data_IF_757847223653
#
_entry.id   IF_757847223653
#
_cell.length_a   1.000
_cell.length_b   1.000
_cell.length_c   1.000
_cell.angle_alpha   90.00
_cell.angle_beta   90.00
_cell.angle_gamma   90.00
#
_symmetry.space_group_name_H-M   'P 1'
#
loop_
_entity.id
_entity.type
_entity.pdbx_description
1 polymer ?
#
# COMPACT_ATOMS: atom_id res chain seq x y z
N UNK A 1 16.78 4.20 2.64
CA UNK A 1 15.81 3.77 3.13
C UNK A 1 14.79 2.94 2.56
N UNK A 2 14.65 1.72 2.96
CA UNK A 2 13.29 1.36 2.10
C UNK A 2 12.04 1.60 2.34
N UNK A 3 11.11 1.80 1.16
CA UNK A 3 9.72 2.23 0.93
C UNK A 3 9.31 1.80 0.92
N UNK A 4 8.43 0.57 1.48
CA UNK A 4 7.34 -0.53 1.41
C UNK A 4 5.81 -0.02 1.32
N UNK A 5 4.98 0.05 -0.10
CA UNK A 5 3.77 -0.10 0.15
C UNK A 5 2.83 -0.80 0.65
N UNK A 6 1.66 -0.88 1.18
CA UNK A 6 0.86 -2.29 1.23
C UNK A 6 -0.47 -1.46 0.63
N UNK A 7 -0.73 -2.16 -0.02
CA UNK A 7 -2.10 -1.88 -0.77
C UNK A 7 -3.19 -2.95 0.13
N UNK A 8 -4.94 -2.36 0.06
CA UNK A 8 -5.75 -2.92 0.30
C UNK A 8 -5.24 -3.22 1.95
N UNK A 9 -5.05 -2.13 2.37
CA UNK A 9 -4.86 -1.66 4.17
C UNK A 9 -5.77 -1.95 4.51
N UNK A 10 -7.09 -1.76 4.01
CA UNK A 10 -8.59 -1.50 5.04
C UNK A 10 -8.83 -2.77 5.04
N UNK A 11 -8.59 -3.65 4.60
CA UNK A 11 -8.98 -5.54 5.06
C UNK A 11 -8.51 -5.78 6.45
N UNK A 12 -8.73 -7.29 6.51
CA UNK A 12 -8.41 -7.82 8.33
C UNK A 12 -6.98 -7.76 8.44
N UNK A 13 -6.02 -8.23 7.15
CA UNK A 13 -4.46 -8.28 7.22
C UNK A 13 -3.91 -7.30 7.61
N UNK A 14 -4.83 -6.13 6.59
CA UNK A 14 -4.04 -4.36 6.74
C UNK A 14 -3.83 -3.82 8.03
N UNK A 15 -5.11 -4.01 8.93
CA UNK A 15 -5.12 -3.63 10.39
C UNK A 15 -4.17 -4.13 11.06
N UNK A 16 -4.16 -5.71 10.79
CA UNK A 16 -3.10 -6.56 11.99
C UNK A 16 -1.55 -6.10 11.17
N UNK A 17 -1.42 -6.09 10.33
CA UNK A 17 0.22 -5.46 9.81
C UNK A 17 0.22 -4.19 10.33
N UNK A 18 -0.34 -3.05 10.11
CA UNK A 18 -0.14 -1.78 10.62
C UNK A 18 -0.04 -1.82 11.80
N UNK A 19 -1.01 -3.02 13.07
CA UNK A 19 -0.31 -2.85 14.16
C UNK A 19 0.83 -3.08 14.70
N UNK A 20 1.38 -4.26 14.08
CA UNK A 20 2.75 -4.72 14.05
C UNK A 20 3.79 -4.04 13.20
N UNK A 21 3.68 -3.27 12.17
CA UNK A 21 5.04 -2.56 11.56
C UNK A 21 4.73 -0.93 11.05
N UNK A 22 4.76 -0.11 11.82
CA UNK A 22 4.61 0.95 11.63
C UNK A 22 4.96 2.01 10.55
N UNK A 23 6.32 1.21 9.91
CA UNK A 23 6.77 1.75 8.94
C UNK A 23 6.87 1.72 7.32
N UNK A 24 5.44 0.76 7.39
CA UNK A 24 5.50 0.26 6.31
C UNK A 24 4.49 1.35 5.81
N UNK A 25 4.31 2.12 4.61
CA UNK A 25 3.14 3.05 3.79
C UNK A 25 1.63 2.36 3.41
N UNK A 26 0.75 2.57 4.19
CA UNK A 26 -0.15 1.66 4.07
C UNK A 26 -1.17 2.34 3.04
N UNK A 27 -2.05 1.68 1.85
CA UNK A 27 -2.81 2.39 1.45
C UNK A 27 -4.29 1.15 1.13
N UNK A 28 -5.23 2.36 1.34
CA UNK A 28 -6.56 1.80 1.12
C UNK A 28 -6.77 1.83 -0.14
N UNK A 29 -8.12 1.01 -0.82
CA UNK A 29 -8.61 0.57 -2.15
C UNK A 29 -8.74 2.40 -2.43
N UNK A 30 -9.18 2.95 -1.79
CA UNK A 30 -9.52 4.34 -2.41
C UNK A 30 -8.26 5.20 -2.55
N UNK A 31 -7.08 5.21 -1.70
CA UNK A 31 -6.15 5.81 -1.62
C UNK A 31 -5.03 4.77 -3.07
N UNK A 32 -5.26 3.65 -3.29
CA UNK A 32 -4.25 3.01 -4.24
C UNK A 32 -5.23 2.10 -4.83
N UNK A 33 -6.17 2.10 -6.01
CA UNK A 33 -6.84 1.36 -6.51
C UNK A 33 -5.89 0.21 -7.37
N UNK A 34 -5.82 -0.89 -7.87
CA UNK A 34 -4.97 -1.39 -7.94
C UNK A 34 -5.37 -1.53 -9.54
N UNK A 35 -6.79 -1.51 -9.98
CA UNK A 35 -7.56 -1.34 -11.14
C UNK A 35 -7.35 -0.37 -11.89
N UNK A 36 -7.00 0.70 -11.30
CA UNK A 36 -6.51 1.78 -12.00
C UNK A 36 -5.31 2.18 -12.19
N UNK A 37 -4.81 2.56 -13.20
CA UNK A 37 -3.35 2.33 -14.00
C UNK A 37 -2.74 3.81 -13.69
N UNK A 38 -3.91 4.99 -13.51
CA UNK A 38 -3.45 5.85 -13.18
C UNK A 38 -2.92 5.93 -11.26
N UNK A 39 -3.71 5.54 -10.91
CA UNK A 39 -3.78 5.16 -9.42
C UNK A 39 -2.29 4.60 -9.32
N UNK A 40 -2.05 3.59 -9.73
CA UNK A 40 -0.94 3.04 -9.47
C UNK A 40 0.29 4.04 -9.53
N UNK A 41 0.54 4.33 -10.74
CA UNK A 41 1.22 5.08 -11.75
C UNK A 41 1.78 6.18 -10.73
N UNK A 42 0.52 7.33 -9.90
CA UNK A 42 0.90 8.12 -9.24
C UNK A 42 1.14 7.73 -7.91
N UNK A 43 0.98 6.88 -6.87
CA UNK A 43 1.37 6.56 -5.67
C UNK A 43 2.98 5.91 -6.00
N UNK A 44 3.20 5.41 -7.38
CA UNK A 44 5.02 4.85 -7.61
C UNK A 44 5.37 6.41 -7.82
N UNK A 45 5.10 6.81 -8.14
CA UNK A 45 6.08 8.26 -8.91
C UNK A 45 6.08 8.91 -7.09
N UNK A 46 5.35 9.20 -6.45
CA UNK A 46 5.24 10.05 -4.98
C UNK A 46 5.93 9.27 -4.13
N UNK A 47 5.94 8.14 -4.09
CA UNK A 47 6.30 6.96 -3.00
C UNK A 47 7.86 6.54 -3.39
N UNK A 48 7.80 6.44 -4.20
CA UNK A 48 9.21 5.23 -4.90
C UNK A 48 9.79 4.28 -4.09
N UNK A 49 8.48 3.48 -4.03
CA UNK A 49 8.49 2.16 -3.13
C UNK A 49 9.78 1.18 -3.60
N UNK A 50 10.24 0.77 -2.68
CA UNK A 50 11.42 -0.53 -2.76
C UNK A 50 10.52 -1.63 -3.12
N UNK A 51 9.27 -2.49 -2.50
CA UNK A 51 8.45 -3.04 -2.53
C UNK A 51 7.36 -2.72 -2.96
N UNK A 52 6.28 -3.31 -2.88
CA UNK A 52 4.92 -3.62 -2.97
C UNK A 52 4.23 -4.47 -2.57
N UNK A 53 3.36 -4.35 -1.52
CA UNK A 53 2.70 -5.80 -1.16
C UNK A 53 0.78 -5.66 -1.37
N UNK A 54 0.43 -6.74 -1.54
CA UNK A 54 -0.76 -6.52 -2.19
C UNK A 54 -1.46 -7.38 -1.33
N UNK A 55 -2.15 -6.54 -0.22
CA UNK A 55 -3.11 -7.79 0.22
C UNK A 55 -4.65 -7.71 -0.24
N UNK A 56 -5.03 -9.00 -0.80
CA UNK A 56 -6.51 -9.56 -1.11
C UNK A 56 -6.84 -9.32 0.34
N UNK A 57 -8.00 -8.55 0.20
CA UNK A 57 -9.23 -8.58 1.38
C UNK A 57 -10.43 -8.27 1.06
#
# INVERSE_FOLDING_TARGET
MNRIIVTGSDGRFGKILKKINKTFIYKSKKQLNILSVKSISKNLKKYKPSHLIHLAG
#
